data_IF_664744608245
#
_entry.id   IF_664744608245
#
_cell.length_a   1.000
_cell.length_b   1.000
_cell.length_c   1.000
_cell.angle_alpha   90.00
_cell.angle_beta   90.00
_cell.angle_gamma   90.00
#
_symmetry.space_group_name_H-M   'P 1'
#
loop_
_entity.id
_entity.type
_entity.pdbx_description
1 polymer ?
#
# COMPACT_ATOMS: atom_id res chain seq x y z
N UNK A 1 23.27 22.77 -1.54
CA UNK A 1 21.76 21.85 -1.22
C UNK A 1 22.97 20.28 -1.23
N UNK A 2 22.30 19.88 0.28
CA UNK A 2 22.97 18.86 0.98
C UNK A 2 22.01 17.24 0.74
N UNK A 3 23.01 16.29 -0.30
CA UNK A 3 21.99 14.90 0.42
C UNK A 3 22.98 14.24 1.58
N UNK A 4 21.60 13.85 2.32
CA UNK A 4 21.62 13.35 3.55
C UNK A 4 21.64 12.09 3.56
N UNK A 5 22.34 11.15 4.06
CA UNK A 5 21.73 9.58 3.88
C UNK A 5 20.86 9.58 5.15
N UNK A 6 19.70 8.74 5.08
CA UNK A 6 18.69 8.34 5.94
C UNK A 6 19.05 8.16 7.50
N UNK A 7 20.57 7.80 7.97
CA UNK A 7 21.33 8.13 9.44
C UNK A 7 21.40 9.41 9.29
N UNK A 8 21.46 10.14 8.72
CA UNK A 8 21.56 11.35 9.12
C UNK A 8 20.32 12.19 8.86
N UNK A 9 19.22 11.69 9.26
CA UNK A 9 17.65 12.65 9.53
C UNK A 9 17.38 11.16 10.42
N UNK A 10 17.11 12.14 11.32
CA UNK A 10 15.99 11.34 12.78
C UNK A 10 14.66 10.79 11.79
N UNK A 11 14.28 9.92 12.49
CA UNK A 11 12.70 9.35 11.74
C UNK A 11 12.21 10.19 12.43
N UNK A 12 12.06 10.79 13.38
CA UNK A 12 11.07 12.23 13.57
C UNK A 12 11.01 13.55 12.76
N UNK A 13 12.32 13.51 12.11
CA UNK A 13 12.96 15.13 11.13
C UNK A 13 11.56 14.47 9.51
N UNK A 14 11.85 12.88 9.26
CA UNK A 14 11.48 12.23 8.11
C UNK A 14 10.28 12.00 8.04
N UNK A 15 9.41 11.64 9.20
CA UNK A 15 8.34 11.50 9.55
C UNK A 15 7.42 12.84 9.83
N UNK A 16 7.84 13.86 9.95
CA UNK A 16 7.44 15.38 10.44
C UNK A 16 7.50 15.74 8.99
N UNK A 17 8.80 15.55 7.85
CA UNK A 17 8.58 15.51 6.67
C UNK A 17 7.72 15.33 5.71
N UNK A 18 6.95 13.69 5.61
CA UNK A 18 6.05 12.84 5.74
C UNK A 18 4.83 13.78 5.74
N UNK A 19 4.67 14.02 6.86
CA UNK A 19 3.02 14.54 7.59
C UNK A 19 3.04 15.66 6.75
N UNK A 20 4.08 16.78 6.59
CA UNK A 20 3.34 17.97 5.83
C UNK A 20 3.28 18.12 4.14
N UNK A 21 4.16 17.27 3.64
CA UNK A 21 4.74 16.91 2.23
C UNK A 21 2.94 16.21 1.31
N UNK A 22 2.27 16.97 0.71
CA UNK A 22 1.32 15.86 -0.34
C UNK A 22 1.55 15.08 -1.02
N UNK A 23 3.32 15.12 -1.25
CA UNK A 23 3.10 13.94 -2.32
C UNK A 23 3.80 12.50 -1.64
N UNK A 24 3.18 12.04 -0.18
CA UNK A 24 3.82 11.37 0.82
C UNK A 24 2.77 10.35 0.82
N UNK A 25 2.93 8.90 1.28
CA UNK A 25 1.69 7.98 1.48
C UNK A 25 2.56 7.63 2.90
N UNK A 26 1.75 6.43 3.72
CA UNK A 26 2.06 5.57 4.53
C UNK A 26 3.41 5.01 4.43
N UNK A 27 3.59 4.57 2.91
CA UNK A 27 4.93 3.77 2.58
C UNK A 27 5.66 4.64 2.38
N UNK A 28 5.94 5.95 2.65
CA UNK A 28 7.42 7.13 2.74
C UNK A 28 8.03 6.98 3.97
N UNK A 29 6.87 6.58 5.05
CA UNK A 29 7.47 7.28 6.68
C UNK A 29 8.40 5.87 6.96
N UNK A 30 8.81 6.21 7.71
CA UNK A 30 9.91 5.33 8.41
C UNK A 30 9.50 4.13 9.03
N UNK A 31 8.56 3.85 9.67
CA UNK A 31 8.24 2.60 10.10
C UNK A 31 8.06 1.56 8.32
N UNK A 32 7.55 2.25 7.60
CA UNK A 32 7.72 1.13 6.23
C UNK A 32 8.82 0.68 5.70
N UNK A 33 9.94 1.82 6.11
CA UNK A 33 11.29 1.62 5.92
C UNK A 33 11.60 0.10 7.07
N UNK A 34 11.43 0.43 7.92
CA UNK A 34 11.70 -0.65 8.93
C UNK A 34 11.21 -1.72 9.37
N UNK A 35 10.15 -2.10 8.43
CA UNK A 35 9.73 -2.60 8.10
C UNK A 35 10.30 -3.59 6.65
N UNK A 36 10.37 -3.15 5.81
CA UNK A 36 11.39 -3.92 5.24
C UNK A 36 12.72 -4.27 5.40
N UNK A 37 13.16 -3.71 6.75
CA UNK A 37 14.75 -4.43 6.98
C UNK A 37 14.29 -5.45 7.69
N UNK A 38 13.11 -6.00 8.34
CA UNK A 38 12.81 -6.59 9.19
C UNK A 38 13.15 -8.32 8.24
N UNK A 39 13.42 -8.21 6.87
CA UNK A 39 14.18 -9.21 5.97
C UNK A 39 15.40 -8.92 5.87
N UNK A 40 16.71 -9.43 6.37
CA UNK A 40 17.94 -9.19 6.67
C UNK A 40 18.80 -9.42 5.35
N UNK A 41 18.49 -9.48 3.80
CA UNK A 41 18.57 -9.15 3.28
C UNK A 41 18.14 -8.42 2.30
N UNK A 42 17.34 -7.05 2.91
CA UNK A 42 17.49 -5.73 2.68
C UNK A 42 18.30 -4.82 3.70
N UNK A 43 18.85 -3.82 2.67
CA UNK A 43 19.58 -2.95 3.30
C UNK A 43 19.04 -1.23 2.85
N UNK A 44 18.86 -0.53 4.16
CA UNK A 44 18.24 0.79 3.40
C UNK A 44 19.42 1.87 2.88
N UNK A 45 18.93 2.45 2.17
CA UNK A 45 19.81 3.69 1.19
C UNK A 45 18.93 4.43 1.36
N UNK A 46 17.62 4.66 1.31
CA UNK A 46 17.49 5.90 1.41
C UNK A 46 17.77 7.36 1.72
N UNK A 47 17.50 8.14 1.43
CA UNK A 47 18.04 9.92 1.94
C UNK A 47 17.00 10.95 1.46
N UNK A 48 17.93 11.80 1.95
CA UNK A 48 16.58 13.16 1.74
C UNK A 48 17.61 14.59 1.26
N UNK A 49 17.09 15.56 0.86
CA UNK A 49 17.67 16.62 -0.16
C UNK A 49 17.38 17.67 0.82
N UNK A 50 18.51 18.00 2.15
CA UNK A 50 19.04 19.71 3.09
C UNK A 50 19.09 20.63 2.14
N UNK A 51 18.01 21.68 2.74
CA UNK A 51 18.82 23.08 2.19
C UNK A 51 17.84 24.19 3.22
N UNK A 52 19.55 24.72 3.62
CA UNK A 52 19.62 25.57 4.50
C UNK A 52 18.35 24.80 5.86
N UNK A 53 18.98 23.85 6.24
CA UNK A 53 18.58 23.11 7.56
C UNK A 53 17.09 22.26 7.09
N UNK A 54 16.58 22.74 6.44
CA UNK A 54 15.08 22.00 6.28
C UNK A 54 15.32 21.41 5.23
N UNK A 55 14.43 20.40 5.11
CA UNK A 55 14.49 19.09 4.30
C UNK A 55 13.24 19.36 2.98
N UNK A 56 13.66 18.82 1.78
CA UNK A 56 13.51 19.69 0.83
C UNK A 56 12.45 18.43 0.19
N UNK A 57 13.03 17.62 0.09
CA UNK A 57 12.80 16.21 -0.40
C UNK A 57 13.08 14.75 0.45
N UNK A 58 12.44 13.92 0.36
CA UNK A 58 12.82 12.49 1.07
C UNK A 58 13.30 11.24 -0.78
N UNK A 59 13.71 10.21 -0.50
CA UNK A 59 13.87 9.31 -1.36
C UNK A 59 13.62 7.97 -0.37
N UNK A 60 12.52 7.00 -0.32
CA UNK A 60 13.13 5.42 0.18
C UNK A 60 13.61 4.98 -0.67
N UNK A 61 14.47 4.35 -0.37
CA UNK A 61 15.32 3.69 -1.15
C UNK A 61 15.76 2.16 -0.40
N UNK A 62 15.06 0.83 -0.59
CA UNK A 62 15.59 -0.12 -0.10
C UNK A 62 16.34 -1.15 -1.16
N UNK A 63 17.51 -1.46 -0.83
CA UNK A 63 18.81 -2.42 -1.73
C UNK A 63 17.87 -3.86 -1.22
N UNK A 64 17.75 -4.98 -2.43
CA UNK A 64 17.23 -6.11 -1.81
C UNK A 64 17.78 -6.97 -2.77
N UNK A 65 18.31 -8.37 -2.53
CA UNK A 65 18.52 -9.34 -2.86
C UNK A 65 16.96 -9.86 -4.13
N UNK A 66 17.81 -9.86 -5.22
CA UNK A 66 16.49 -10.72 -6.03
C UNK A 66 16.60 -12.53 -6.10
N UNK A 67 15.76 -12.96 -5.62
CA UNK A 67 15.55 -14.40 -5.22
C UNK A 67 16.12 -15.39 -6.29
N UNK A 68 17.12 -16.28 -6.49
CA UNK A 68 17.23 -17.07 -7.11
C UNK A 68 18.10 -16.78 -8.30
N UNK A 69 18.73 -15.51 -7.91
CA UNK A 69 19.93 -14.81 -8.48
C UNK A 69 21.16 -14.69 -7.64
N UNK A 70 21.93 -13.51 -7.90
CA UNK A 70 23.33 -13.46 -7.35
C UNK A 70 23.12 -11.39 -7.30
N UNK A 71 21.87 -10.86 -8.15
CA UNK A 71 21.45 -9.70 -8.43
C UNK A 71 21.32 -8.91 -7.40
N UNK A 72 20.80 -7.52 -7.03
CA UNK A 72 20.16 -6.96 -6.18
C UNK A 72 19.53 -5.72 -6.95
N UNK A 73 18.47 -5.36 -6.49
CA UNK A 73 17.79 -4.42 -7.23
C UNK A 73 17.15 -3.07 -5.70
N UNK A 74 16.77 -2.23 -6.52
CA UNK A 74 16.13 -1.49 -5.34
C UNK A 74 14.03 -1.46 -5.70
N UNK A 75 14.14 -2.12 -4.34
CA UNK A 75 12.34 -1.98 -4.36
C UNK A 75 11.74 -2.69 -2.94
N UNK A 76 10.76 -2.08 -2.70
CA UNK A 76 10.18 -2.70 -1.27
C UNK A 76 10.36 -4.15 -1.33
N UNK A 77 9.40 -4.97 -2.08
CA UNK A 77 9.28 -6.46 -2.44
C UNK A 77 9.62 -6.77 -3.74
N UNK A 78 9.26 -8.54 -3.77
CA UNK A 78 9.15 -9.06 -5.02
C UNK A 78 7.74 -8.28 -6.05
N UNK A 79 7.13 -7.93 -5.16
CA UNK A 79 5.93 -7.89 -6.42
C UNK A 79 5.80 -6.00 -5.88
N UNK A 80 6.38 -5.40 -5.68
CA UNK A 80 6.32 -3.81 -4.60
C UNK A 80 7.63 -3.17 -4.75
N UNK A 81 7.65 -2.15 -6.04
CA UNK A 81 8.52 -1.07 -6.36
C UNK A 81 8.54 -0.06 -5.02
N UNK A 82 10.21 0.98 -5.08
CA UNK A 82 10.21 1.74 -3.78
C UNK A 82 9.11 2.76 -4.83
N UNK A 83 8.97 3.31 -3.29
CA UNK A 83 7.60 5.24 -3.50
C UNK A 83 8.44 5.97 -4.19
N UNK A 84 7.75 6.29 -4.95
CA UNK A 84 8.96 7.53 -5.77
C UNK A 84 9.02 8.56 -4.62
N UNK A 85 10.41 9.39 -5.10
CA UNK A 85 10.57 10.32 -4.46
C UNK A 85 9.67 11.55 -4.07
N UNK A 86 9.68 12.52 -2.94
CA UNK A 86 8.72 13.11 -2.26
C UNK A 86 9.14 13.96 -2.15
N UNK A 87 8.69 15.12 -2.23
CA UNK A 87 9.02 17.06 -2.12
C UNK A 87 8.14 17.53 -0.99
N UNK A 88 8.80 18.70 -0.73
CA UNK A 88 8.23 19.21 0.12
C UNK A 88 6.78 20.51 -0.83
N UNK A 89 6.14 20.92 0.22
CA UNK A 89 5.28 21.50 -0.10
C UNK A 89 5.15 22.74 -0.30
N UNK A 90 4.35 23.39 -1.36
CA UNK A 90 4.38 25.12 -1.61
C UNK A 90 6.02 25.02 -2.68
N UNK A 91 6.34 24.40 -3.20
CA UNK A 91 7.15 24.59 -4.57
C UNK A 91 6.86 25.21 -5.52
N UNK A 92 7.51 26.13 -5.95
CA UNK A 92 7.30 26.54 -7.36
C UNK A 92 7.42 25.24 -8.42
N UNK A 93 7.28 25.44 -9.60
CA UNK A 93 7.75 24.14 -10.47
C UNK A 93 9.05 24.05 -11.18
N UNK A 94 9.74 25.02 -11.10
CA UNK A 94 10.78 24.90 -11.50
C UNK A 94 11.61 24.22 -10.77
N UNK A 95 11.25 24.52 -9.05
CA UNK A 95 12.40 23.93 -7.96
C UNK A 95 11.99 22.62 -7.64
N UNK A 96 10.63 22.42 -8.03
CA UNK A 96 9.90 21.52 -8.05
C UNK A 96 10.83 20.04 -8.67
N UNK A 97 10.84 20.83 -10.21
CA UNK A 97 11.23 19.68 -11.23
C UNK A 97 12.97 19.82 -11.29
N UNK A 98 13.76 20.53 -10.54
CA UNK A 98 14.79 20.66 -10.07
C UNK A 98 15.24 19.00 -9.01
N UNK A 99 14.51 19.56 -7.73
CA UNK A 99 14.69 19.25 -6.61
C UNK A 99 14.48 17.14 -7.17
N UNK A 100 13.55 16.91 -8.25
CA UNK A 100 12.69 16.03 -8.34
C UNK A 100 13.88 15.39 -9.27
N UNK A 101 14.73 15.87 -9.88
CA UNK A 101 15.75 15.27 -11.24
C UNK A 101 16.83 14.74 -10.25
N UNK A 102 17.18 15.99 -9.30
CA UNK A 102 18.61 15.87 -8.36
C UNK A 102 18.18 14.46 -7.57
N UNK A 103 16.92 14.47 -6.94
CA UNK A 103 16.52 12.57 -6.84
C UNK A 103 16.66 11.56 -7.37
N UNK A 104 16.33 12.12 -8.39
CA UNK A 104 16.41 10.35 -9.58
C UNK A 104 17.60 10.86 -10.06
N UNK A 105 18.46 11.49 -10.18
CA UNK A 105 20.02 11.27 -10.22
C UNK A 105 20.83 10.78 -9.39
N UNK A 106 20.21 11.18 -7.75
CA UNK A 106 20.99 10.20 -6.68
C UNK A 106 20.85 8.84 -6.37
N UNK A 107 19.01 8.95 -7.34
CA UNK A 107 19.09 7.11 -7.25
C UNK A 107 20.12 6.28 -8.13
N UNK A 108 20.24 7.19 -9.06
CA UNK A 108 20.84 6.47 -10.60
C UNK A 108 22.40 5.99 -9.90
N UNK A 109 22.84 6.99 -8.87
CA UNK A 109 24.36 7.35 -8.82
C UNK A 109 24.45 5.93 -7.61
N UNK A 110 23.35 5.25 -6.79
CA UNK A 110 23.43 4.63 -5.74
C UNK A 110 23.14 3.55 -6.29
N UNK A 111 22.57 3.52 -7.15
CA UNK A 111 22.17 1.98 -8.11
C UNK A 111 23.47 1.40 -8.68
N UNK A 112 24.28 2.59 -9.12
CA UNK A 112 25.61 1.94 -10.13
C UNK A 112 26.76 1.70 -9.21
N UNK A 113 26.73 3.07 -7.86
CA UNK A 113 28.12 2.35 -6.94
C UNK A 113 27.55 0.86 -6.18
N UNK A 114 26.12 0.70 -5.93
CA UNK A 114 25.87 -0.52 -4.83
C UNK A 114 25.13 -1.67 -6.24
N UNK A 115 26.31 -1.48 -7.38
CA UNK A 115 25.75 -2.60 -8.32
C UNK A 115 24.18 -3.45 -8.64
N UNK A 116 23.56 -3.08 -8.25
CA UNK A 116 21.64 -2.94 -8.37
C UNK A 116 21.49 -3.01 -10.06
N UNK A 117 21.13 -4.11 -10.54
CA UNK A 117 20.83 -4.22 -11.83
C UNK A 117 19.39 -3.12 -12.24
N UNK A 118 18.58 -3.06 -11.37
CA UNK A 118 17.51 -2.12 -11.28
C UNK A 118 17.17 -1.29 -10.38
N UNK A 119 15.99 -0.63 -10.97
CA UNK A 119 15.42 0.42 -9.90
C UNK A 119 13.67 -0.18 -10.26
N UNK A 120 12.98 0.24 -9.51
CA UNK A 120 11.72 -0.30 -9.44
C UNK A 120 10.85 1.22 -8.97
N UNK A 121 10.61 1.73 -9.38
CA UNK A 121 9.18 3.53 -8.65
C UNK A 121 8.08 2.70 -9.35
N UNK A 122 7.37 3.49 -7.66
CA UNK A 122 6.40 4.01 -8.29
C UNK A 122 5.78 4.86 -7.10
N UNK A 123 4.56 5.80 -8.35
CA UNK A 123 3.79 6.66 -7.43
C UNK A 123 2.38 6.31 -7.25
N UNK A 124 2.34 6.44 -5.44
CA UNK A 124 1.12 6.21 -4.57
C UNK A 124 0.06 6.83 -5.63
N UNK A 125 -1.13 6.09 -5.39
CA UNK A 125 -2.47 6.66 -6.16
C UNK A 125 -2.93 7.57 -5.39
N UNK A 126 -2.46 7.14 -3.55
CA UNK A 126 -3.10 8.02 -2.01
C UNK A 126 -2.00 9.64 -2.08
N UNK A 127 -0.75 9.76 -3.17
CA UNK A 127 -0.45 10.74 -3.02
C UNK A 127 -0.45 12.12 -3.63
N UNK A 128 -1.31 11.97 -4.45
CA UNK A 128 -1.87 13.53 -5.32
C UNK A 128 -3.02 13.52 -4.56
N UNK A 129 -4.02 14.66 -5.05
CA UNK A 129 -5.10 15.04 -5.33
C UNK A 129 -5.96 14.66 -6.31
N UNK A 130 -6.61 13.43 -6.11
CA UNK A 130 -7.28 12.73 -7.27
C UNK A 130 -8.00 13.63 -7.86
N UNK A 131 -7.86 14.66 -7.59
CA UNK A 131 -8.91 16.08 -8.63
C UNK A 131 -8.06 16.64 -9.61
N UNK A 132 -6.63 16.83 -9.48
CA UNK A 132 -5.58 16.76 -10.61
C UNK A 132 -5.64 15.95 -11.89
N UNK A 133 -5.55 16.92 -13.33
CA UNK A 133 -5.68 16.41 -14.53
C UNK A 133 -4.75 15.26 -14.39
N UNK A 134 -5.02 13.96 -14.23
CA UNK A 134 -3.91 12.95 -14.50
C UNK A 134 -3.70 13.05 -15.71
N UNK A 135 -2.00 13.12 -15.82
CA UNK A 135 -1.05 12.71 -16.86
C UNK A 135 -1.55 11.62 -17.41
N UNK A 136 -1.93 11.85 -18.90
CA UNK A 136 -1.65 10.30 -20.05
C UNK A 136 -0.85 9.64 -19.97
N UNK A 137 0.54 10.23 -19.62
CA UNK A 137 1.61 9.80 -19.84
C UNK A 137 2.14 9.36 -18.15
N UNK A 138 3.31 8.13 -18.08
CA UNK A 138 4.01 7.65 -17.15
C UNK A 138 4.95 9.44 -16.56
N UNK A 139 4.91 10.11 -15.93
CA UNK A 139 6.07 10.93 -15.56
C UNK A 139 7.49 10.17 -15.20
N UNK A 140 7.51 9.06 -14.72
CA UNK A 140 8.66 8.31 -14.74
C UNK A 140 10.05 8.36 -16.15
N UNK A 141 8.88 8.41 -16.94
CA UNK A 141 9.36 7.97 -18.29
C UNK A 141 10.67 9.10 -18.79
N UNK A 142 10.50 10.45 -18.84
CA UNK A 142 11.45 11.47 -18.39
C UNK A 142 12.74 11.13 -17.63
N UNK A 143 12.71 10.58 -16.72
CA UNK A 143 14.01 10.06 -16.11
C UNK A 143 14.62 8.55 -16.50
N UNK A 144 14.18 8.46 -17.76
CA UNK A 144 14.86 6.56 -18.68
C UNK A 144 14.16 5.89 -17.76
N UNK A 145 13.21 5.78 -17.62
CA UNK A 145 12.20 4.52 -16.62
C UNK A 145 11.47 3.98 -18.10
N UNK A 146 11.49 2.61 -18.24
CA UNK A 146 10.32 1.66 -19.22
C UNK A 146 9.13 1.69 -17.95
N UNK A 147 7.96 2.03 -18.52
CA UNK A 147 6.40 1.99 -18.46
C UNK A 147 6.61 0.58 -17.80
N UNK A 148 5.65 0.57 -16.29
CA UNK A 148 5.66 -0.37 -15.56
C UNK A 148 4.74 -0.47 -15.04
N UNK A 149 3.33 0.83 -15.39
CA UNK A 149 2.33 0.92 -14.72
C UNK A 149 1.54 0.45 -14.70
N UNK A 150 -0.02 0.12 -14.14
CA UNK A 150 -0.44 -0.51 -13.88
C UNK A 150 -2.21 0.75 -13.18
N UNK A 151 -3.06 0.26 -13.11
CA UNK A 151 -4.48 0.44 -12.70
C UNK A 151 -4.40 0.10 -11.11
N UNK A 152 -5.00 1.02 -10.33
CA UNK A 152 -5.64 0.76 -9.07
C UNK A 152 -7.31 1.28 -8.96
N UNK A 153 -7.80 0.36 -7.93
CA UNK A 153 -9.47 0.85 -7.91
C UNK A 153 -9.39 1.67 -6.75
N UNK A 154 -9.77 3.13 -6.45
CA UNK A 154 -10.00 3.97 -5.11
C UNK A 154 -11.77 4.15 -5.24
N UNK A 155 -12.48 4.07 -4.50
CA UNK A 155 -13.15 4.07 -3.91
C UNK A 155 -13.74 5.69 -2.93
N UNK A 156 -14.07 6.47 -3.74
CA UNK A 156 -14.27 8.35 -3.10
C UNK A 156 -15.74 8.04 -1.99
N UNK A 157 -15.14 8.16 -0.79
CA UNK A 157 -15.75 7.97 0.19
C UNK A 157 -16.69 9.60 0.54
N UNK A 158 -16.14 10.25 0.16
CA UNK A 158 -17.16 11.66 -0.17
C UNK A 158 -18.35 11.52 -0.20
N UNK A 159 -18.85 10.25 -1.47
CA UNK A 159 -20.41 9.70 -1.77
C UNK A 159 -21.17 9.31 -1.17
N UNK A 160 -22.53 9.46 -0.86
CA UNK A 160 -23.66 8.76 -0.10
C UNK A 160 -23.21 6.99 0.02
N UNK A 161 -23.88 6.75 0.82
CA UNK A 161 -24.09 5.30 0.70
C UNK A 161 -24.57 4.54 -0.43
N UNK A 162 -25.76 5.43 -0.66
CA UNK A 162 -26.34 4.74 -1.89
C UNK A 162 -26.01 4.79 -3.15
N UNK A 163 -25.50 5.85 -3.53
CA UNK A 163 -24.50 5.77 -4.59
C UNK A 163 -23.22 5.15 -4.85
N UNK A 164 -22.26 5.09 -3.57
CA UNK A 164 -21.50 3.90 -3.60
C UNK A 164 -21.64 2.54 -3.12
N UNK A 165 -23.05 2.10 -2.98
CA UNK A 165 -23.87 0.58 -3.31
C UNK A 165 -23.87 0.36 -4.68
N UNK A 166 -24.56 1.39 -5.18
CA UNK A 166 -24.91 1.80 -6.80
C UNK A 166 -23.70 1.41 -7.88
N UNK A 167 -23.33 2.04 -7.49
CA UNK A 167 -21.63 1.29 -8.22
C UNK A 167 -20.94 0.01 -8.21
N UNK A 168 -21.32 -0.55 -7.23
CA UNK A 168 -21.23 -2.04 -6.82
C UNK A 168 -21.24 -2.74 -8.19
N UNK A 169 -20.70 -4.04 -8.49
CA UNK A 169 -21.52 -4.87 -9.08
C UNK A 169 -22.74 -5.14 -9.13
N UNK A 170 -23.90 -5.82 -9.65
CA UNK A 170 -25.46 -6.69 -9.60
C UNK A 170 -24.89 -7.87 -8.47
N UNK A 171 -23.56 -8.46 -8.74
CA UNK A 171 -23.70 -9.84 -7.99
C UNK A 171 -22.87 -9.30 -6.31
N UNK A 172 -21.98 -7.94 -6.24
CA UNK A 172 -21.47 -7.67 -4.99
C UNK A 172 -22.77 -7.32 -4.12
N UNK A 173 -23.51 -6.06 -4.57
CA UNK A 173 -25.05 -6.21 -4.51
C UNK A 173 -25.34 -6.94 -3.66
N UNK A 174 -25.80 -8.50 -4.43
CA UNK A 174 -26.62 -9.31 -4.25
C UNK A 174 -26.15 -10.15 -2.88
N UNK A 175 -24.77 -9.93 -2.42
CA UNK A 175 -23.92 -10.77 -2.02
C UNK A 175 -24.19 -10.52 -0.47
N UNK A 176 -23.62 -8.53 -0.48
CA UNK A 176 -23.95 -7.71 0.19
C UNK A 176 -25.33 -7.96 0.92
N UNK A 177 -26.89 -7.90 0.20
CA UNK A 177 -28.06 -8.06 0.61
C UNK A 177 -28.08 -9.52 1.29
N UNK A 178 -27.50 -10.31 0.52
CA UNK A 178 -28.19 -12.21 0.93
C UNK A 178 -27.09 -12.06 2.70
N UNK A 179 -25.70 -11.71 2.48
CA UNK A 179 -25.01 -11.12 3.79
C UNK A 179 -25.98 -10.80 4.95
N UNK A 180 -26.04 -9.90 4.22
CA UNK A 180 -27.09 -8.84 5.52
C UNK A 180 -28.38 -9.89 6.46
N UNK A 181 -29.30 -10.24 5.57
CA UNK A 181 -29.95 -11.34 6.30
C UNK A 181 -29.21 -12.60 6.82
N UNK A 182 -28.28 -12.87 7.18
CA UNK A 182 -27.95 -14.01 7.91
C UNK A 182 -27.00 -12.64 8.86
N UNK A 183 -26.87 -13.82 10.23
CA UNK A 183 -26.48 -12.91 11.50
C UNK A 183 -24.59 -13.01 11.38
N UNK A 184 -24.22 -12.47 10.16
CA UNK A 184 -22.87 -12.14 10.47
C UNK A 184 -22.65 -10.78 11.20
N UNK A 185 -21.61 -10.85 11.70
CA UNK A 185 -20.98 -9.70 12.55
C UNK A 185 -19.43 -9.12 11.93
N UNK A 186 -19.73 -7.77 11.63
CA UNK A 186 -18.20 -7.60 11.56
C UNK A 186 -17.56 -6.44 13.17
N UNK A 187 -16.66 -7.25 13.15
CA UNK A 187 -15.95 -6.37 14.49
C UNK A 187 -14.75 -5.57 14.04
N UNK A 188 -14.60 -4.59 14.43
CA UNK A 188 -13.68 -3.76 14.07
C UNK A 188 -12.59 -3.47 15.35
N UNK A 189 -11.20 -3.67 14.33
CA UNK A 189 -9.93 -3.22 15.76
C UNK A 189 -9.08 -1.90 15.33
N UNK A 190 -8.64 -0.93 16.65
CA UNK A 190 -7.77 -0.01 15.92
C UNK A 190 -6.57 -0.04 16.87
N UNK A 191 -6.12 0.99 17.12
CA UNK A 191 -5.42 1.35 18.17
C UNK A 191 -5.77 1.19 19.91
N UNK A 192 -7.17 1.55 20.06
CA UNK A 192 -7.39 2.51 20.99
C UNK A 192 -8.12 0.48 21.90
N UNK A 193 -8.06 -0.61 20.97
CA UNK A 193 -8.77 -2.13 21.46
C UNK A 193 -8.23 -3.02 20.64
N UNK A 194 -7.34 -2.68 20.00
CA UNK A 194 -6.90 -4.13 19.77
C UNK A 194 -5.92 -5.20 20.84
N UNK A 195 -5.77 -6.38 20.86
CA UNK A 195 -5.07 -6.64 21.76
C UNK A 195 -4.09 -8.13 20.70
N UNK A 196 -3.32 -8.62 21.46
CA UNK A 196 -2.33 -9.58 20.94
C UNK A 196 -2.97 -11.03 20.59
N UNK A 197 -4.08 -11.20 21.53
CA UNK A 197 -5.32 -12.27 21.04
C UNK A 197 -5.84 -12.27 19.98
N UNK A 198 -6.14 -11.03 19.41
CA UNK A 198 -7.25 -10.52 18.52
C UNK A 198 -6.69 -10.68 17.17
N UNK A 199 -4.75 -9.91 17.49
CA UNK A 199 -4.15 -10.39 16.47
C UNK A 199 -3.30 -11.70 16.13
N UNK A 200 -3.20 -12.23 16.94
CA UNK A 200 -3.33 -13.87 16.65
C UNK A 200 -3.96 -14.65 16.07
N UNK A 201 -5.41 -14.23 16.13
CA UNK A 201 -6.77 -14.71 15.45
C UNK A 201 -6.37 -14.50 14.10
N UNK A 202 -6.29 -13.17 13.42
CA UNK A 202 -6.06 -12.78 12.07
C UNK A 202 -4.75 -13.70 11.73
N UNK A 203 -3.66 -13.66 12.09
CA UNK A 203 -2.89 -14.24 12.20
C UNK A 203 -2.81 -15.57 11.62
N UNK A 204 -3.36 -16.26 12.68
CA UNK A 204 -4.06 -17.85 12.33
C UNK A 204 -4.68 -18.02 10.80
N UNK A 205 -5.90 -16.89 10.96
CA UNK A 205 -6.66 -16.91 9.44
C UNK A 205 -5.98 -17.08 8.46
N UNK A 206 -4.69 -16.22 8.16
CA UNK A 206 -3.88 -15.92 7.13
C UNK A 206 -3.20 -16.66 7.08
N UNK A 207 -2.68 -17.33 7.86
CA UNK A 207 -1.92 -18.38 7.67
C UNK A 207 -2.67 -19.81 6.80
N UNK A 208 -3.74 -20.19 7.74
CA UNK A 208 -4.82 -20.81 6.93
C UNK A 208 -5.51 -20.70 5.38
N UNK A 209 -5.50 -19.30 5.25
CA UNK A 209 -5.64 -19.07 3.83
C UNK A 209 -4.61 -19.13 3.00
N UNK A 210 -3.37 -18.79 3.77
CA UNK A 210 -2.46 -19.29 2.65
C UNK A 210 -1.66 -20.27 2.56
N UNK A 211 -2.50 -21.74 3.70
CA UNK A 211 -1.88 -22.69 3.22
C UNK A 211 0.07 -22.81 3.89
N UNK A 212 0.11 -22.16 4.27
CA UNK A 212 1.80 -21.87 4.85
C UNK A 212 1.85 -20.84 5.68
N UNK A 213 2.81 -20.68 6.55
CA UNK A 213 3.38 -19.72 7.30
C UNK A 213 3.91 -18.41 6.32
N UNK A 214 3.15 -17.60 6.81
CA UNK A 214 3.53 -16.45 5.62
C UNK A 214 3.77 -15.38 6.74
N UNK A 215 4.92 -14.53 6.22
CA UNK A 215 6.07 -13.88 6.88
C UNK A 215 6.77 -14.17 7.94
N UNK A 216 7.69 -13.30 8.82
CA UNK A 216 8.50 -13.86 9.60
C UNK A 216 7.65 -13.18 10.77
N UNK A 217 8.19 -13.94 12.27
CA UNK A 217 7.64 -13.35 13.55
C UNK A 217 8.13 -11.40 13.78
N UNK A 218 8.62 -11.71 13.00
CA UNK A 218 9.27 -9.83 13.20
C UNK A 218 8.26 -9.32 12.21
N UNK A 219 8.00 -9.34 11.11
CA UNK A 219 7.32 -8.66 10.17
C UNK A 219 5.76 -8.55 10.71
N UNK A 220 5.52 -9.84 11.75
CA UNK A 220 3.81 -9.68 12.22
C UNK A 220 4.12 -8.58 13.72
N UNK A 221 5.04 -8.90 13.91
CA UNK A 221 5.38 -7.88 15.17
C UNK A 221 5.40 -6.24 14.47
N UNK A 222 5.99 -6.15 13.41
CA UNK A 222 6.10 -4.58 12.95
C UNK A 222 4.81 -4.44 12.21
N UNK A 223 3.83 -5.38 11.68
CA UNK A 223 2.73 -5.13 11.31
C UNK A 223 1.63 -4.74 12.61
N UNK A 224 1.97 -5.20 13.65
CA UNK A 224 1.28 -5.44 15.05
C UNK A 224 1.47 -3.84 15.64
N UNK A 225 2.63 -3.28 15.52
CA UNK A 225 3.27 -1.87 15.98
C UNK A 225 2.56 -0.88 15.22
N UNK A 226 2.68 -1.08 13.81
CA UNK A 226 1.50 -0.28 13.36
C UNK A 226 0.43 0.15 13.40
N UNK A 227 -0.64 -1.11 13.59
CA UNK A 227 -1.83 -1.29 14.43
C UNK A 227 -1.95 -0.41 15.69
N UNK A 228 -1.28 -0.54 16.15
CA UNK A 228 -0.78 -0.52 17.52
C UNK A 228 -0.79 1.30 17.82
N UNK A 229 0.20 2.13 16.47
CA UNK A 229 0.24 2.88 16.22
C UNK A 229 -0.78 4.04 15.83
N UNK A 230 -1.75 3.44 15.38
CA UNK A 230 -2.93 3.83 14.32
C UNK A 230 -2.54 4.21 12.65
N UNK A 231 -1.79 3.51 12.25
CA UNK A 231 -1.55 3.29 11.28
C UNK A 231 -2.39 2.33 10.49
N UNK A 232 -3.17 1.37 11.04
CA UNK A 232 -3.77 0.50 10.37
C UNK A 232 -5.17 0.50 11.37
N UNK A 233 -6.07 -0.30 10.93
CA UNK A 233 -7.32 -1.09 11.44
C UNK A 233 -7.62 -2.35 11.14
N UNK A 234 -8.08 -3.31 11.89
CA UNK A 234 -7.95 -4.80 11.33
C UNK A 234 -9.65 -4.69 11.84
N UNK A 235 -9.97 -5.38 10.17
CA UNK A 235 -12.17 -5.77 10.53
C UNK A 235 -11.70 -7.41 10.65
N UNK A 236 -12.74 -7.70 11.20
CA UNK A 236 -12.86 -9.31 11.82
C UNK A 236 -14.91 -9.42 11.04
N UNK A 237 -14.68 -10.67 10.19
CA UNK A 237 -16.19 -10.61 9.82
C UNK A 237 -16.30 -12.54 10.85
N UNK A 238 -17.48 -12.55 11.57
CA UNK A 238 -17.86 -13.36 12.16
C UNK A 238 -19.19 -14.52 11.75
N UNK A 239 -19.08 -15.61 12.10
CA UNK A 239 -20.66 -16.27 11.40
C UNK A 239 -21.61 -16.10 12.16
N UNK A 240 -22.74 -16.62 12.21
CA UNK A 240 -23.70 -16.75 12.93
C UNK A 240 -23.83 -16.92 14.19
N UNK A 241 -25.02 -16.63 15.36
CA UNK A 241 -24.63 -16.70 16.70
C UNK A 241 -23.57 -16.64 17.41
N UNK A 242 -23.01 -15.36 16.80
CA UNK A 242 -21.29 -15.41 17.60
C UNK A 242 -20.10 -16.20 17.78
N UNK A 243 -20.28 -17.55 16.05
CA UNK A 243 -19.78 -18.29 15.69
C UNK A 243 -17.82 -18.01 15.50
N UNK A 244 -17.54 -18.75 14.55
CA UNK A 244 -15.76 -18.83 14.73
C UNK A 244 -15.85 -17.52 13.66
N UNK A 245 -14.69 -16.83 13.65
CA UNK A 245 -14.06 -15.47 12.80
C UNK A 245 -13.91 -16.26 11.49
N UNK A 246 -14.71 -15.93 10.55
CA UNK A 246 -14.77 -16.05 8.99
C UNK A 246 -13.67 -15.76 7.77
N UNK A 247 -13.86 -14.38 7.91
CA UNK A 247 -12.45 -13.73 7.24
C UNK A 247 -12.52 -12.29 7.96
N UNK A 248 -11.12 -12.03 7.61
CA UNK A 248 -10.57 -10.52 8.31
C UNK A 248 -9.72 -9.85 7.17
N UNK A 249 -9.57 -8.69 7.70
CA UNK A 249 -9.00 -7.55 6.81
C UNK A 249 -8.27 -6.66 7.40
N UNK A 250 -7.05 -6.58 7.25
CA UNK A 250 -6.34 -5.49 7.52
C UNK A 250 -6.27 -4.16 6.74
N UNK A 251 -6.30 -3.78 7.31
CA UNK A 251 -6.29 -1.77 6.25
C UNK A 251 -5.73 -1.23 6.62
N UNK A 252 -4.73 0.09 6.00
CA UNK A 252 -3.45 0.75 6.21
C UNK A 252 -4.29 2.07 6.36
N UNK A 253 -3.91 3.13 7.34
CA UNK A 253 -4.89 4.12 6.98
C UNK A 253 -3.23 5.33 6.97
N UNK A 254 -3.51 6.60 6.36
CA UNK A 254 -2.54 7.57 6.82
C UNK A 254 -3.19 9.10 5.82
N UNK A 255 -2.88 9.85 6.62
CA UNK A 255 -3.73 11.16 6.03
C UNK A 255 -4.98 10.92 5.75
N UNK A 256 -5.92 10.47 6.52
CA UNK A 256 -7.48 9.94 5.85
C UNK A 256 -7.73 9.46 4.49
N UNK A 257 -7.06 8.45 4.08
CA UNK A 257 -7.05 7.50 3.18
C UNK A 257 -6.58 5.99 3.57
N UNK A 258 -7.48 5.11 2.85
CA UNK A 258 -7.13 3.90 3.29
C UNK A 258 -6.46 3.35 2.45
N UNK A 259 -5.64 1.88 2.94
CA UNK A 259 -5.73 0.93 1.65
C UNK A 259 -5.59 -0.56 1.93
N UNK A 260 -6.26 -1.28 1.39
CA UNK A 260 -6.84 -2.90 1.60
C UNK A 260 -5.54 -4.06 1.14
N UNK A 261 -4.94 -3.55 2.70
CA UNK A 261 -3.35 -4.45 2.52
C UNK A 261 -3.17 -5.55 2.96
N UNK A 262 -4.14 -6.42 3.64
CA UNK A 262 -3.84 -7.50 3.86
C UNK A 262 -5.52 -8.68 3.67
N UNK A 263 -5.43 -9.87 3.33
CA UNK A 263 -6.85 -10.21 3.71
C UNK A 263 -6.60 -11.87 3.76
N UNK A 264 -7.77 -12.37 4.57
CA UNK A 264 -7.85 -13.80 4.51
C UNK A 264 -9.33 -14.18 4.93
N UNK A 265 -9.57 -15.23 4.38
CA UNK A 265 -10.71 -15.84 4.88
C UNK A 265 -10.75 -17.15 4.94
N UNK A 266 -10.88 -18.21 5.78
CA UNK A 266 -10.52 -18.67 6.28
C UNK A 266 -11.20 -20.41 5.14
N UNK A 267 -10.12 -20.77 4.52
CA UNK A 267 -11.00 -22.22 3.54
C UNK A 267 -11.68 -22.82 3.69
N UNK A 268 -12.05 -22.95 5.07
CA UNK A 268 -13.10 -24.12 5.56
C UNK A 268 -14.18 -23.42 5.04
N UNK A 269 -14.34 -21.94 5.34
CA UNK A 269 -15.78 -21.20 4.99
C UNK A 269 -15.57 -20.03 3.28
N UNK A 270 -14.95 -20.75 2.61
CA UNK A 270 -14.76 -19.73 1.38
C UNK A 270 -16.31 -19.91 0.56
N UNK A 271 -16.76 -21.00 0.76
CA UNK A 271 -18.05 -21.28 0.00
C UNK A 271 -19.23 -20.43 0.57
N UNK A 272 -19.22 -20.33 1.79
CA UNK A 272 -20.04 -19.29 2.39
C UNK A 272 -19.97 -17.84 1.28
N UNK A 273 -21.45 -17.68 0.93
CA UNK A 273 -21.47 -16.83 0.23
C UNK A 273 -21.78 -15.43 0.98
N UNK A 274 -20.89 -14.26 0.12
CA UNK A 274 -21.31 -12.84 0.30
C UNK A 274 -20.14 -12.60 1.72
N UNK A 275 -19.90 -13.62 2.83
CA UNK A 275 -18.81 -12.84 3.07
C UNK A 275 -18.04 -12.06 3.46
N UNK A 276 -16.57 -12.15 2.13
CA UNK A 276 -15.87 -11.06 1.94
C UNK A 276 -16.56 -9.58 1.20
N UNK A 277 -17.64 -9.88 0.35
CA UNK A 277 -18.34 -8.70 0.15
C UNK A 277 -19.28 -7.72 1.37
N UNK A 278 -19.76 -8.59 1.79
CA UNK A 278 -20.24 -7.93 3.44
C UNK A 278 -18.98 -7.63 4.00
N UNK A 279 -17.75 -8.01 4.34
CA UNK A 279 -16.79 -7.44 5.08
C UNK A 279 -16.23 -5.98 4.44
N UNK A 280 -15.94 -5.80 3.28
CA UNK A 280 -15.75 -4.81 2.55
C UNK A 280 -17.08 -3.71 2.54
N UNK A 281 -18.25 -4.27 2.25
CA UNK A 281 -19.09 -2.72 2.53
C UNK A 281 -19.00 -1.96 3.85
N UNK A 282 -18.65 -3.40 5.35
CA UNK A 282 -18.66 -2.91 6.65
C UNK A 282 -17.57 -1.58 6.46
N UNK A 283 -16.33 -2.43 6.17
CA UNK A 283 -15.28 -1.68 6.10
C UNK A 283 -15.32 -0.27 5.47
N UNK A 284 -16.29 -0.34 3.91
CA UNK A 284 -16.43 1.04 3.41
C UNK A 284 -17.31 2.19 4.16
N UNK A 285 -18.19 1.38 4.97
CA UNK A 285 -19.34 2.32 6.22
C UNK A 285 -18.42 2.94 7.42
N UNK A 286 -17.68 2.07 7.89
CA UNK A 286 -16.45 2.58 8.97
C UNK A 286 -15.62 3.68 8.74
N UNK A 287 -14.70 3.00 7.65
CA UNK A 287 -14.15 4.37 6.79
C UNK A 287 -14.85 5.61 6.68
N UNK A 288 -16.16 5.78 6.07
CA UNK A 288 -16.64 6.93 5.84
C UNK A 288 -16.61 7.51 6.87
N UNK A 289 -17.80 6.70 8.23
CA UNK A 289 -17.66 6.87 9.31
C UNK A 289 -16.58 7.89 10.31
N UNK A 290 -15.43 7.42 10.07
CA UNK A 290 -14.61 7.65 10.43
C UNK A 290 -13.66 9.00 9.60
N UNK A 291 -14.32 9.66 8.74
CA UNK A 291 -14.05 10.80 7.99
C UNK A 291 -12.86 10.78 6.66
N UNK A 292 -12.52 9.30 6.69
CA UNK A 292 -11.57 8.84 5.15
C UNK A 292 -11.93 9.91 3.98
N UNK A 293 -11.44 10.09 3.01
CA UNK A 293 -12.02 10.06 2.07
C UNK A 293 -11.61 9.22 0.84
N UNK A 294 -10.95 8.79 0.48
CA UNK A 294 -10.28 7.54 -0.24
C UNK A 294 -10.35 6.53 0.42
N UNK A 295 -10.55 5.19 -0.23
CA UNK A 295 -9.93 3.91 -0.09
C UNK A 295 -9.36 3.23 -1.47
N UNK A 296 -8.18 2.76 -1.25
CA UNK A 296 -7.71 1.80 -2.29
C UNK A 296 -7.53 0.51 -1.93
N UNK A 297 -8.78 -0.10 -3.28
CA UNK A 297 -8.86 -1.69 -3.03
C UNK A 297 -7.62 -2.39 -3.46
N UNK A 298 -6.33 -1.40 -4.14
CA UNK A 298 -5.25 -2.08 -4.52
C UNK A 298 -5.27 -2.14 -6.39
N UNK A 299 -4.07 -2.41 -6.38
CA UNK A 299 -3.69 -2.65 -7.92
C UNK A 299 -4.21 -3.77 -8.84
N UNK A 300 -4.39 -3.82 -9.84
CA UNK A 300 -4.04 -5.09 -10.95
C UNK A 300 -1.87 -5.27 -11.45
N UNK A 301 -2.17 -6.51 -11.08
CA UNK A 301 -0.48 -6.84 -11.38
C UNK A 301 -0.25 -7.20 -12.58
N UNK A 302 -1.68 -7.29 -13.89
CA UNK A 302 -1.45 -8.20 -14.94
C UNK A 302 -0.51 -6.99 -15.91
N UNK A 303 0.64 -5.96 -15.66
CA UNK A 303 1.16 -4.90 -16.41
C UNK A 303 2.81 -5.79 -16.16
N UNK A 304 2.91 -6.44 -14.98
CA UNK A 304 4.44 -7.60 -15.40
C UNK A 304 3.78 -8.42 -16.21
N UNK A 305 4.69 -8.87 -17.15
CA UNK A 305 5.07 -9.86 -18.15
C UNK A 305 4.74 -11.53 -17.20
N UNK A 306 4.35 -11.32 -16.20
CA UNK A 306 3.77 -12.96 -15.34
C UNK A 306 2.49 -13.11 -15.59
N UNK A 307 2.80 -14.22 -15.92
CA UNK A 307 1.34 -15.14 -15.76
C UNK A 307 0.23 -15.11 -14.64
N UNK A 308 -0.66 -14.68 -15.08
CA UNK A 308 -1.37 -14.39 -13.35
C UNK A 308 -1.75 -15.62 -13.20
N UNK A 309 -2.15 -16.49 -11.95
CA UNK A 309 -2.83 -17.43 -11.97
C UNK A 309 -4.39 -17.13 -11.66
N UNK A 310 -4.94 -17.94 -11.90
CA UNK A 310 -6.24 -17.91 -11.64
C UNK A 310 -6.79 -17.06 -10.08
N UNK A 311 -6.38 -17.91 -9.35
CA UNK A 311 -6.35 -17.60 -7.91
C UNK A 311 -6.06 -15.48 -7.97
N UNK A 312 -5.29 -15.07 -8.79
CA UNK A 312 -4.77 -13.61 -8.56
C UNK A 312 -5.61 -12.86 -9.77
N UNK A 313 -6.33 -13.51 -11.04
CA UNK A 313 -7.28 -12.99 -11.23
C UNK A 313 -8.63 -13.08 -10.65
N UNK A 314 -8.66 -13.80 -9.83
CA UNK A 314 -10.17 -13.85 -9.12
C UNK A 314 -9.99 -12.55 -7.56
N UNK A 315 -9.14 -12.62 -7.14
CA UNK A 315 -9.12 -11.55 -5.95
C UNK A 315 -9.08 -10.07 -6.82
N UNK A 316 -8.10 -10.12 -8.00
CA UNK A 316 -8.63 -9.10 -8.57
C UNK A 316 -9.62 -8.38 -9.30
N UNK A 317 -10.59 -9.23 -9.76
CA UNK A 317 -11.68 -9.33 -10.14
C UNK A 317 -13.00 -8.96 -9.03
N UNK A 318 -12.94 -9.74 -7.88
CA UNK A 318 -13.23 -9.25 -6.78
C UNK A 318 -13.11 -8.02 -6.19
N UNK A 319 -11.77 -7.75 -6.12
CA UNK A 319 -11.48 -5.98 -5.82
C UNK A 319 -12.22 -4.83 -6.87
N UNK A 320 -12.45 -5.18 -7.84
CA UNK A 320 -13.10 -3.90 -9.15
C UNK A 320 -14.57 -4.18 -9.00
N UNK A 321 -14.85 -4.81 -8.25
CA UNK A 321 -16.57 -5.15 -8.07
C UNK A 321 -16.83 -4.35 -7.21
N UNK A 322 -16.26 -3.43 -6.69
CA UNK A 322 -16.71 -2.44 -5.49
C UNK A 322 -16.97 -0.99 -5.64
N UNK A 323 -16.79 -1.10 -7.60
CA UNK A 323 -17.48 0.65 -7.79
C UNK A 323 -16.23 1.32 -7.79
N UNK A 324 -14.81 1.37 -7.39
CA UNK A 324 -14.09 2.39 -7.09
C UNK A 324 -13.66 2.81 -8.56
N UNK A 325 -13.40 3.81 -8.96
CA UNK A 325 -13.02 4.94 -10.23
C UNK A 325 -10.97 3.74 -10.83
N UNK A 326 -11.26 3.33 -11.82
CA UNK A 326 -9.71 3.07 -12.30
C UNK A 326 -9.16 4.45 -11.92
N UNK A 327 -7.33 4.52 -11.31
CA UNK A 327 -6.90 5.09 -11.40
C UNK A 327 -5.11 4.59 -12.01
N UNK A 328 -4.38 5.77 -12.59
CA UNK A 328 -3.80 5.03 -12.66
C UNK A 328 -2.66 4.73 -11.57
N UNK A 329 -1.67 3.60 -11.33
CA UNK A 329 -0.76 3.26 -10.48
C UNK A 329 0.39 3.85 -11.71
N UNK A 330 1.31 4.79 -11.14
CA UNK A 330 2.41 4.70 -12.06
C UNK A 330 3.25 4.43 -11.82
N UNK A 331 4.06 3.48 -12.84
CA UNK A 331 5.38 2.59 -12.13
C UNK A 331 6.16 2.53 -13.10
N UNK A 332 7.79 2.32 -12.74
CA UNK A 332 8.72 2.14 -13.80
C UNK A 332 9.63 1.07 -13.78
N UNK A 333 10.64 0.61 -14.08
CA UNK A 333 11.62 0.17 -14.34
C UNK A 333 13.14 0.71 -14.99
N UNK A 334 13.69 0.94 -14.29
CA UNK A 334 15.08 1.45 -14.95
C UNK A 334 16.38 0.36 -14.69
N UNK A 335 17.00 0.00 -16.05
CA UNK A 335 17.29 -1.37 -15.83
C UNK A 335 18.87 -0.45 -16.10
N UNK A 336 20.06 -0.86 -14.91
CA UNK A 336 21.61 -0.73 -15.04
C UNK A 336 22.25 -1.69 -15.60
N UNK A 337 22.52 -1.60 -16.83
CA UNK A 337 23.62 -2.46 -17.21
C UNK A 337 24.93 -2.85 -16.38
N UNK A 338 24.91 -4.03 -15.98
CA UNK A 338 26.48 -4.52 -15.66
C UNK A 338 27.55 -4.19 -16.63
#
# INVERSE_FOLDING_TARGET
MKILSWQQISDEQWDAFCDASPETWGRHRSMSRHGMLADPNNSDHSFGIMQNGVLMAIAPLILRAIPDTHEREFAYSRNMATPAPALAQGLFLEKHEELLQECMRETDQRAIRLDAVRARIFIDPLTRPMQVEISTQNPLAQFGYTDASTIAYVIDLSKNEQELLVRMSKGHRSDITFAQKKDYTVEFFDCTNITEDVWRVFIDLYHAAAGRIVNSPEQWAETFNRLCGGFASLALARGEDGGPYLSGVLISTYKRRAYYSMAATNPQYRSLRGVGAFLQWHIIGELKRRGFEYYDMGWYDGTQRIEMSKKEIDIMNFKRHFGGDPVPLWAGIKEYKS
#
